data_IF_657783521019
#
_entry.id   IF_657783521019
#
_cell.length_a   1.000
_cell.length_b   1.000
_cell.length_c   1.000
_cell.angle_alpha   90.00
_cell.angle_beta   90.00
_cell.angle_gamma   90.00
#
_symmetry.space_group_name_H-M   'P 1'
#
loop_
_entity.id
_entity.type
_entity.pdbx_description
1 polymer ?
#
# COMPACT_ATOMS: atom_id res chain seq x y z
N UNK A 1 -23.37 2.80 -31.33
CA UNK A 1 -22.31 2.25 -30.80
C UNK A 1 -22.12 3.19 -29.23
N UNK A 2 -22.48 3.37 -28.09
CA UNK A 2 -22.51 4.25 -27.32
C UNK A 2 -21.83 2.96 -25.81
N UNK A 3 -21.22 3.99 -25.57
CA UNK A 3 -20.27 3.52 -24.36
C UNK A 3 -20.55 3.28 -23.04
N UNK A 4 -20.66 2.20 -22.98
CA UNK A 4 -21.25 1.21 -21.12
C UNK A 4 -20.79 1.27 -20.22
N UNK A 5 -19.60 2.56 -20.06
CA UNK A 5 -18.96 2.79 -19.03
C UNK A 5 -18.91 4.19 -18.72
N UNK A 6 -20.08 4.76 -17.90
CA UNK A 6 -20.08 6.18 -17.05
C UNK A 6 -18.95 6.28 -16.41
N UNK A 7 -18.56 7.61 -15.96
CA UNK A 7 -17.43 7.52 -14.75
C UNK A 7 -17.71 7.32 -13.66
N UNK A 8 -16.51 6.44 -13.24
CA UNK A 8 -16.59 5.45 -11.96
C UNK A 8 -16.88 6.50 -10.82
N UNK A 9 -18.16 6.03 -10.40
CA UNK A 9 -18.66 6.77 -8.98
C UNK A 9 -18.14 6.31 -7.62
N UNK A 10 -17.46 7.10 -6.49
CA UNK A 10 -16.61 6.15 -5.87
C UNK A 10 -17.61 6.52 -4.61
N UNK A 11 -17.44 5.29 -4.30
CA UNK A 11 -18.73 5.16 -2.99
C UNK A 11 -18.84 3.80 -2.61
N UNK A 12 -19.13 3.07 -1.27
CA UNK A 12 -19.68 2.02 -1.05
C UNK A 12 -20.95 1.50 -1.89
N UNK A 13 -21.94 1.87 -1.77
CA UNK A 13 -22.85 2.05 -2.55
C UNK A 13 -23.03 1.64 -3.99
N UNK A 14 -22.16 2.23 -4.63
CA UNK A 14 -22.09 2.23 -6.05
C UNK A 14 -21.18 0.63 -6.43
N UNK A 15 -20.30 0.12 -5.52
CA UNK A 15 -19.77 -1.26 -5.08
C UNK A 15 -20.55 -2.01 -4.73
N UNK A 16 -21.78 -1.45 -4.52
CA UNK A 16 -22.90 -2.77 -3.82
C UNK A 16 -23.82 -2.61 -5.03
N UNK A 17 -24.30 -1.48 -5.98
CA UNK A 17 -25.27 -1.86 -6.85
C UNK A 17 -24.31 -2.07 -8.26
N UNK A 18 -22.91 -1.85 -8.18
CA UNK A 18 -22.23 -3.08 -9.65
C UNK A 18 -21.96 -4.20 -8.98
N UNK A 19 -22.02 -4.43 -8.03
CA UNK A 19 -21.75 -6.09 -7.43
C UNK A 19 -23.11 -6.23 -7.80
N UNK A 20 -24.36 -6.21 -7.45
CA UNK A 20 -25.55 -6.51 -8.30
C UNK A 20 -26.03 -6.50 -9.31
N UNK A 21 -25.30 -6.32 -10.34
CA UNK A 21 -25.52 -5.62 -11.50
C UNK A 21 -24.29 -7.15 -12.29
N UNK A 22 -23.48 -7.12 -11.66
CA UNK A 22 -22.43 -8.43 -12.32
C UNK A 22 -23.22 -9.81 -11.76
N UNK A 23 -23.94 -10.07 -10.38
CA UNK A 23 -24.36 -11.47 -9.79
C UNK A 23 -25.57 -11.88 -10.75
N UNK A 24 -26.22 -11.15 -11.91
CA UNK A 24 -27.04 -11.36 -12.83
C UNK A 24 -26.36 -11.82 -14.27
N UNK A 25 -24.93 -11.90 -14.53
CA UNK A 25 -24.61 -12.25 -15.62
C UNK A 25 -23.16 -12.97 -15.06
N UNK A 26 -22.88 -14.06 -15.53
CA UNK A 26 -22.19 -14.90 -15.25
C UNK A 26 -20.95 -14.57 -15.90
N UNK A 27 -20.88 -14.00 -17.20
CA UNK A 27 -19.78 -13.54 -17.78
C UNK A 27 -19.38 -12.48 -17.11
N UNK A 28 -19.74 -11.64 -17.56
CA UNK A 28 -19.30 -10.33 -16.61
C UNK A 28 -18.24 -10.65 -15.15
N UNK A 29 -19.11 -11.53 -14.37
CA UNK A 29 -18.35 -11.91 -13.01
C UNK A 29 -16.84 -12.59 -13.37
N UNK A 30 -17.16 -13.29 -14.28
CA UNK A 30 -16.03 -14.24 -14.12
C UNK A 30 -14.52 -13.01 -15.32
N UNK A 31 -14.98 -12.18 -16.24
CA UNK A 31 -13.78 -11.52 -16.68
C UNK A 31 -13.88 -10.52 -15.50
N UNK A 32 -14.39 -9.65 -14.68
CA UNK A 32 -14.58 -8.91 -13.67
C UNK A 32 -12.73 -9.70 -12.38
N UNK A 33 -13.44 -10.66 -12.18
CA UNK A 33 -12.66 -11.68 -10.76
C UNK A 33 -11.32 -11.67 -11.82
N UNK A 34 -11.45 -11.92 -13.09
CA UNK A 34 -9.67 -12.29 -13.84
C UNK A 34 -9.30 -11.00 -14.07
N UNK A 35 -9.85 -10.00 -14.23
CA UNK A 35 -9.17 -8.74 -14.33
C UNK A 35 -8.72 -8.08 -12.53
N UNK A 36 -9.05 -8.83 -11.81
CA UNK A 36 -8.53 -8.59 -10.36
C UNK A 36 -7.66 -9.22 -9.73
N UNK A 37 -7.67 -10.61 -10.46
CA UNK A 37 -6.57 -11.08 -10.02
C UNK A 37 -5.36 -11.17 -11.00
N UNK A 38 -5.34 -11.24 -12.52
CA UNK A 38 -4.58 -10.60 -12.93
C UNK A 38 -3.48 -8.81 -12.21
N UNK A 39 -4.66 -8.31 -12.30
CA UNK A 39 -4.10 -6.90 -11.46
C UNK A 39 -2.80 -7.27 -10.23
N UNK A 40 -4.14 -8.54 -9.01
CA UNK A 40 -2.97 -8.32 -7.98
C UNK A 40 -2.11 -8.98 -8.22
N UNK A 41 -1.48 -9.94 -9.38
CA UNK A 41 -0.17 -10.83 -9.70
C UNK A 41 0.51 -9.84 -10.85
N UNK A 42 -0.01 -9.08 -11.50
CA UNK A 42 1.06 -7.58 -11.56
C UNK A 42 1.84 -7.16 -10.67
N UNK A 43 0.97 -6.74 -9.61
CA UNK A 43 1.47 -5.67 -8.67
C UNK A 43 2.18 -6.48 -7.72
N UNK A 44 1.69 -7.81 -7.59
CA UNK A 44 2.78 -9.34 -6.82
C UNK A 44 4.22 -8.93 -7.47
N UNK A 45 4.31 -8.85 -8.92
CA UNK A 45 5.71 -9.08 -9.57
C UNK A 45 6.55 -7.94 -9.91
N UNK A 46 5.87 -6.53 -9.46
CA UNK A 46 6.34 -5.46 -9.34
C UNK A 46 6.86 -5.36 -8.47
N UNK A 47 6.43 -5.71 -7.06
CA UNK A 47 6.92 -5.67 -5.46
C UNK A 47 7.91 -6.51 -5.39
N UNK A 48 7.72 -7.61 -6.17
CA UNK A 48 9.26 -8.28 -6.22
C UNK A 48 10.63 -8.34 -7.29
N UNK A 49 10.34 -7.15 -8.06
CA UNK A 49 10.79 -6.63 -9.19
C UNK A 49 11.97 -5.53 -8.63
N UNK A 50 11.36 -4.66 -7.53
CA UNK A 50 12.02 -3.72 -7.07
C UNK A 50 13.00 -3.71 -6.05
N UNK A 51 14.12 -4.28 -5.88
CA UNK A 51 15.18 -4.06 -5.23
C UNK A 51 15.57 -2.99 -4.25
N UNK A 52 16.07 -3.35 -2.99
CA UNK A 52 15.58 -2.30 -1.32
C UNK A 52 17.02 -1.81 -1.78
N UNK A 53 16.85 -0.08 -2.03
CA UNK A 53 18.00 0.58 -1.84
C UNK A 53 18.77 0.81 -0.50
N UNK A 54 19.97 0.75 -0.32
CA UNK A 54 21.50 0.66 0.42
C UNK A 54 21.58 2.23 0.77
N UNK A 55 21.44 3.17 0.23
CA UNK A 55 21.69 4.32 1.08
C UNK A 55 20.30 5.40 0.87
N UNK A 56 20.76 6.93 1.90
CA UNK A 56 19.86 7.04 1.96
C UNK A 56 18.80 7.90 0.70
N UNK A 57 19.92 8.52 -0.01
CA UNK A 57 19.80 8.83 -1.51
C UNK A 57 18.81 8.43 -2.45
N UNK A 58 19.64 7.04 -2.75
CA UNK A 58 18.75 5.80 -3.50
C UNK A 58 17.55 5.64 -2.76
N UNK A 59 17.17 5.70 -1.36
CA UNK A 59 16.04 5.47 -0.84
C UNK A 59 14.80 6.57 -0.96
N UNK A 60 15.64 7.70 -0.86
CA UNK A 60 14.73 9.11 -1.39
C UNK A 60 14.04 8.71 -2.56
N UNK A 61 14.96 8.55 -3.77
CA UNK A 61 14.09 8.35 -5.34
C UNK A 61 13.37 7.21 -5.48
N UNK A 62 13.69 5.87 -4.45
CA UNK A 62 12.63 4.63 -4.52
C UNK A 62 11.70 5.18 -4.13
N UNK A 63 11.46 5.83 -2.91
CA UNK A 63 9.77 6.38 -2.61
C UNK A 63 9.13 7.53 -3.69
N UNK A 64 10.26 8.37 -3.88
CA UNK A 64 9.45 9.71 -5.03
C UNK A 64 8.82 8.34 -6.18
N UNK A 65 9.46 7.38 -6.67
CA UNK A 65 9.03 6.65 -7.87
C UNK A 65 8.47 5.64 -7.07
N UNK A 66 7.90 5.87 -6.42
CA UNK A 66 6.81 5.09 -5.61
C UNK A 66 4.91 5.30 -5.27
N UNK A 67 4.21 4.43 -5.88
CA UNK A 67 2.99 4.79 -6.49
C UNK A 67 2.44 5.14 -5.29
N UNK A 68 1.77 5.85 -5.01
CA UNK A 68 0.96 6.15 -3.40
C UNK A 68 0.46 5.04 -3.42
N UNK A 69 -0.61 4.15 -3.61
CA UNK A 69 -1.27 2.92 -3.38
C UNK A 69 -0.02 1.91 -2.57
N UNK A 70 1.10 1.95 -2.97
CA UNK A 70 2.35 0.89 -2.37
C UNK A 70 3.47 1.65 -1.83
N UNK A 71 3.01 2.86 -1.20
CA UNK A 71 3.73 3.49 -0.25
C UNK A 71 3.87 3.10 1.04
N UNK A 72 2.60 2.33 1.87
CA UNK A 72 2.24 2.05 2.69
C UNK A 72 3.08 0.35 2.63
N UNK A 73 2.92 -0.43 1.59
CA UNK A 73 3.70 -1.50 2.20
C UNK A 73 5.29 -0.97 2.07
N UNK A 74 5.86 -0.60 1.23
CA UNK A 74 7.23 0.00 1.35
C UNK A 74 7.84 0.04 2.34
N UNK A 75 7.04 1.57 2.91
CA UNK A 75 7.32 1.47 4.00
C UNK A 75 7.45 0.38 5.14
N UNK A 76 6.66 0.06 5.41
CA UNK A 76 6.42 -1.63 6.18
C UNK A 76 7.85 -2.25 5.94
N UNK A 77 8.28 -2.53 4.57
CA UNK A 77 9.16 -3.36 4.01
C UNK A 77 10.58 -2.83 4.39
N UNK A 78 10.59 -1.37 4.09
CA UNK A 78 11.83 -0.59 4.20
C UNK A 78 12.21 -0.14 6.06
N UNK A 79 11.00 -0.26 6.95
CA UNK A 79 11.09 0.25 8.24
C UNK A 79 12.34 0.42 8.82
N UNK A 80 12.96 -1.17 8.79
CA UNK A 80 14.61 -1.17 9.21
C UNK A 80 15.44 0.47 9.14
N UNK A 81 15.25 0.62 8.01
CA UNK A 81 16.21 1.67 6.78
C UNK A 81 15.55 2.85 7.20
N UNK A 82 14.09 3.26 7.31
CA UNK A 82 13.79 4.37 7.90
C UNK A 82 14.04 4.90 9.29
N UNK A 83 15.01 5.05 9.63
CA UNK A 83 15.76 5.63 10.91
C UNK A 83 15.59 6.85 10.87
N UNK A 84 16.54 7.29 12.40
CA UNK A 84 17.04 8.88 12.58
C UNK A 84 18.01 9.44 11.42
N UNK A 85 18.91 8.09 11.31
CA UNK A 85 20.03 8.62 10.38
C UNK A 85 18.95 9.28 9.24
N UNK A 86 18.32 8.07 8.53
CA UNK A 86 17.61 8.78 7.39
C UNK A 86 16.99 9.65 7.29
N UNK A 87 16.11 10.18 8.29
CA UNK A 87 15.43 11.30 8.69
C UNK A 87 16.20 12.41 8.58
N UNK A 88 17.25 11.89 9.28
CA UNK A 88 18.33 13.67 9.67
C UNK A 88 18.77 13.98 8.27
N UNK A 89 18.91 12.73 7.17
CA UNK A 89 20.15 13.16 5.69
C UNK A 89 18.70 13.77 5.10
N UNK A 90 17.42 13.44 5.16
CA UNK A 90 15.87 14.00 4.85
C UNK A 90 15.72 15.47 5.04
N UNK A 91 15.48 15.19 5.99
CA UNK A 91 15.53 16.89 6.74
C UNK A 91 17.13 18.04 6.18
N UNK A 92 17.97 17.57 6.13
CA UNK A 92 19.41 18.01 5.68
C UNK A 92 19.07 18.38 4.11
N UNK A 93 18.80 17.65 3.20
CA UNK A 93 18.38 18.13 1.98
C UNK A 93 16.99 18.82 1.53
N UNK A 94 15.88 18.76 2.42
CA UNK A 94 15.12 19.59 2.82
C UNK A 94 15.80 21.12 2.95
N UNK A 95 16.24 21.14 4.00
CA UNK A 95 17.19 22.45 4.71
C UNK A 95 17.62 23.34 3.26
N UNK A 96 18.52 22.00 2.46
CA UNK A 96 19.33 22.50 1.34
C UNK A 96 18.77 23.60 0.41
N UNK A 97 17.34 22.65 0.36
CA UNK A 97 16.54 23.50 -0.91
C UNK A 97 16.00 24.64 -0.25
N UNK A 98 15.34 24.42 0.73
CA UNK A 98 14.51 25.49 1.41
C UNK A 98 15.68 27.38 1.28
N UNK A 99 16.82 26.59 1.57
CA UNK A 99 17.88 27.98 1.87
C UNK A 99 18.88 28.10 0.68
N UNK A 100 18.29 27.58 -0.61
CA UNK A 100 18.81 27.90 -1.92
C UNK A 100 19.04 29.30 -2.07
N UNK A 101 20.10 29.85 -2.82
CA UNK A 101 20.24 30.98 -3.05
C UNK A 101 19.89 31.72 -4.51
N UNK A 102 19.56 30.48 -5.00
CA UNK A 102 18.46 30.38 -6.35
C UNK A 102 17.49 29.45 -6.47
N UNK A 103 16.12 30.02 -6.32
CA UNK A 103 14.91 29.27 -6.44
C UNK A 103 14.25 29.61 -7.80
N UNK A 104 14.97 27.81 -8.11
CA UNK A 104 14.40 27.94 -9.40
C UNK A 104 12.96 27.01 -9.35
N UNK A 105 12.26 26.88 -10.44
CA UNK A 105 11.38 26.05 -10.88
C UNK A 105 11.07 24.70 -10.24
N UNK A 106 12.78 24.06 -10.73
CA UNK A 106 12.82 22.72 -10.88
C UNK A 106 13.47 22.36 -9.19
N UNK A 107 13.95 23.61 -8.11
CA UNK A 107 14.01 23.76 -6.72
C UNK A 107 12.61 23.75 -6.30
N UNK A 108 12.50 24.17 -6.41
CA UNK A 108 10.45 24.31 -5.76
C UNK A 108 9.51 23.31 -6.23
N UNK A 109 9.94 22.88 -7.37
CA UNK A 109 8.79 21.07 -7.60
C UNK A 109 9.29 20.00 -6.93
N UNK A 110 10.97 20.18 -6.70
CA UNK A 110 11.83 19.28 -5.62
C UNK A 110 11.65 18.93 -4.41
N UNK A 111 11.29 20.74 -3.34
CA UNK A 111 11.00 20.66 -2.26
C UNK A 111 9.66 20.70 -2.41
N UNK A 112 8.29 20.64 -3.41
CA UNK A 112 7.18 19.92 -2.53
C UNK A 112 7.50 18.36 -2.36
N UNK A 113 7.95 17.70 -3.41
CA UNK A 113 7.86 16.44 -3.74
C UNK A 113 8.73 16.06 -2.05
N UNK A 114 9.74 16.66 -1.63
CA UNK A 114 10.43 15.92 -0.48
C UNK A 114 9.81 16.27 0.65
N UNK A 115 8.79 17.15 0.64
CA UNK A 115 7.85 17.86 1.78
C UNK A 115 6.56 16.62 2.30
N UNK A 116 6.57 16.35 0.77
CA UNK A 116 5.25 15.46 0.58
C UNK A 116 5.70 13.95 1.33
N UNK A 117 6.85 13.55 0.53
CA UNK A 117 7.40 12.46 0.89
C UNK A 117 8.05 12.21 2.68
N UNK A 118 8.36 13.41 2.74
CA UNK A 118 8.92 13.12 4.66
C UNK A 118 7.62 13.02 5.32
N UNK A 119 6.32 13.85 4.78
CA UNK A 119 4.92 13.49 5.62
C UNK A 119 4.95 12.27 5.67
N UNK A 120 4.65 12.01 4.42
CA UNK A 120 4.01 10.24 4.19
C UNK A 120 4.78 9.30 4.73
N UNK A 121 6.28 9.31 5.21
CA UNK A 121 6.99 8.35 5.87
C UNK A 121 6.74 8.84 7.14
N UNK A 122 6.94 9.54 7.77
CA UNK A 122 6.45 9.92 9.02
C UNK A 122 5.01 9.30 9.33
N UNK A 123 4.20 9.69 8.56
CA UNK A 123 2.79 8.57 9.45
C UNK A 123 2.80 7.49 9.06
N UNK A 124 3.47 7.31 7.95
CA UNK A 124 3.61 5.66 7.82
C UNK A 124 4.23 5.08 9.24
N UNK A 125 5.51 5.56 9.00
CA UNK A 125 6.66 5.04 10.22
C UNK A 125 5.87 4.77 11.32
N UNK A 126 5.08 6.17 12.11
CA UNK A 126 4.24 5.92 13.00
C UNK A 126 2.95 4.68 13.24
N UNK A 127 2.64 4.66 12.19
CA UNK A 127 1.04 3.39 11.71
C UNK A 127 1.70 2.05 11.65
N UNK A 128 2.86 1.90 11.24
CA UNK A 128 3.99 0.66 11.74
C UNK A 128 4.32 0.54 13.12
N UNK A 129 5.06 1.40 13.58
CA UNK A 129 5.55 1.63 14.85
C UNK A 129 4.21 0.94 16.03
N UNK A 130 3.12 1.66 15.94
CA UNK A 130 1.52 1.37 16.61
C UNK A 130 1.14 0.45 16.27
N UNK A 131 1.23 -0.10 15.41
CA UNK A 131 0.96 -1.84 15.02
C UNK A 131 -0.65 -1.67 14.70
N UNK A 132 -0.85 -0.33 14.03
CA UNK A 132 -2.32 -0.22 12.85
C UNK A 132 -2.19 -0.46 11.28
N UNK A 133 -0.98 -0.74 10.87
CA UNK A 133 -1.07 -1.34 9.30
C UNK A 133 -1.11 -2.86 9.74
N UNK A 134 -0.72 -3.91 10.68
CA UNK A 134 -0.75 -4.93 10.97
C UNK A 134 -2.44 -5.18 10.93
N UNK A 135 -3.08 -4.47 12.44
CA UNK A 135 -4.17 -4.23 12.83
C UNK A 135 -5.32 -4.39 11.41
N UNK A 136 -4.97 -3.47 10.30
CA UNK A 136 -5.89 -2.67 9.01
C UNK A 136 -6.11 -4.61 8.64
N UNK A 137 -4.87 -4.85 8.25
CA UNK A 137 -4.44 -6.46 7.10
C UNK A 137 -4.85 -7.45 8.44
N UNK A 138 -4.97 -7.80 9.59
CA UNK A 138 -5.71 -8.34 10.95
C UNK A 138 -7.15 -8.15 10.63
N UNK A 139 -7.71 -7.06 10.42
CA UNK A 139 -9.12 -6.65 10.23
C UNK A 139 -9.55 -7.02 8.83
N UNK A 140 -9.22 -7.03 7.49
CA UNK A 140 -9.32 -7.13 6.26
C UNK A 140 -9.26 -8.73 6.06
N UNK A 141 -8.42 -9.73 6.98
CA UNK A 141 -8.41 -11.05 6.98
C UNK A 141 -9.04 -11.55 7.79
N UNK A 142 -9.91 -11.16 9.11
CA UNK A 142 -10.97 -11.84 9.80
C UNK A 142 -11.90 -11.64 9.10
N UNK A 143 -12.68 -10.43 8.40
CA UNK A 143 -13.45 -10.10 7.72
C UNK A 143 -13.48 -11.23 6.32
N UNK A 144 -11.87 -11.50 5.55
CA UNK A 144 -12.64 -12.63 4.23
C UNK A 144 -12.58 -13.79 5.45
N UNK A 145 -11.59 -14.18 6.54
CA UNK A 145 -12.16 -15.80 7.28
C UNK A 145 -13.47 -15.86 7.28
N UNK A 146 -14.49 -14.67 7.81
CA UNK A 146 -15.78 -14.91 7.73
C UNK A 146 -16.45 -14.67 6.88
N UNK A 147 -16.03 -14.28 5.71
CA UNK A 147 -16.59 -14.75 4.06
C UNK A 147 -16.36 -15.97 3.96
N UNK A 148 -15.39 -16.88 4.13
CA UNK A 148 -15.19 -18.16 3.50
C UNK A 148 -15.63 -18.89 4.63
N UNK A 149 -15.68 -18.74 5.55
CA UNK A 149 -16.48 -19.59 6.16
C UNK A 149 -18.45 -19.68 5.62
N UNK A 150 -18.87 -18.34 6.14
CA UNK A 150 -19.91 -18.11 4.89
C UNK A 150 -20.09 -18.93 3.99
N UNK A 151 -19.27 -19.12 3.26
CA UNK A 151 -19.27 -19.50 2.13
C UNK A 151 -18.85 -20.87 1.97
N UNK A 152 -19.33 -21.20 2.99
CA UNK A 152 -18.24 -22.97 2.77
C UNK A 152 -16.96 -23.36 2.39
N UNK A 153 -16.00 -22.32 2.30
CA UNK A 153 -15.01 -22.52 1.86
C UNK A 153 -13.98 -23.08 3.07
N UNK A 154 -14.53 -24.01 3.42
CA UNK A 154 -13.23 -24.71 4.94
C UNK A 154 -11.89 -24.74 4.65
N UNK A 155 -11.37 -25.06 3.30
CA UNK A 155 -9.82 -25.08 2.87
C UNK A 155 -9.38 -23.45 3.21
N UNK A 156 -9.92 -22.47 2.65
CA UNK A 156 -9.24 -21.11 2.61
C UNK A 156 -9.48 -20.79 3.86
N UNK A 157 -10.79 -21.11 4.11
CA UNK A 157 -10.61 -20.66 6.05
C UNK A 157 -9.69 -20.72 6.69
N UNK A 158 -9.29 -22.52 6.14
CA UNK A 158 -7.82 -22.53 7.59
C UNK A 158 -6.74 -21.90 7.32
N UNK A 159 -6.60 -21.72 5.77
CA UNK A 159 -5.48 -21.26 5.32
C UNK A 159 -5.04 -20.13 5.67
N UNK A 160 -6.22 -19.31 5.94
CA UNK A 160 -6.33 -17.98 6.52
C UNK A 160 -6.00 -17.77 7.77
N UNK A 161 -6.66 -18.63 8.10
CA UNK A 161 -6.27 -18.90 10.34
C UNK A 161 -5.08 -19.34 10.52
N UNK A 162 -4.22 -19.68 9.77
CA UNK A 162 -3.04 -19.87 10.03
C UNK A 162 -2.45 -19.15 9.13
N UNK A 163 -2.12 -18.10 8.44
CA UNK A 163 -1.63 -17.01 8.10
C UNK A 163 -2.06 -15.85 9.04
N UNK A 164 -3.28 -16.05 9.47
CA UNK A 164 -3.37 -14.91 10.75
C UNK A 164 -2.60 -14.98 11.62
N UNK A 165 -2.20 -16.19 12.50
CA UNK A 165 -1.65 -16.95 13.54
C UNK A 165 -0.29 -16.81 13.35
N UNK A 166 0.39 -17.05 12.23
CA UNK A 166 1.94 -16.63 12.01
C UNK A 166 1.87 -14.94 12.09
N UNK A 167 1.08 -14.10 10.98
CA UNK A 167 1.45 -12.75 11.47
C UNK A 167 1.11 -12.57 13.07
N UNK A 168 -0.01 -12.54 13.69
CA UNK A 168 0.48 -12.50 15.03
C UNK A 168 1.38 -12.63 15.76
N UNK A 169 2.25 -13.93 15.57
CA UNK A 169 3.35 -13.70 16.26
C UNK A 169 4.37 -13.25 15.44
N UNK A 170 4.59 -12.80 14.47
CA UNK A 170 5.65 -11.86 13.73
C UNK A 170 5.21 -10.59 14.58
N UNK A 171 4.24 -10.23 14.83
CA UNK A 171 3.68 -9.24 15.49
C UNK A 171 4.21 -8.97 17.19
N UNK A 172 4.32 -9.94 17.68
CA UNK A 172 4.95 -10.30 19.08
C UNK A 172 6.18 -10.45 19.28
N UNK A 173 6.82 -11.13 18.58
CA UNK A 173 8.25 -11.12 18.19
C UNK A 173 8.90 -9.87 17.84
N UNK A 174 8.26 -8.73 17.23
CA UNK A 174 8.88 -7.51 16.80
C UNK A 174 9.04 -6.87 18.23
N UNK A 175 7.95 -7.26 19.00
CA UNK A 175 8.05 -6.18 20.40
C UNK A 175 8.72 -6.73 21.61
N UNK A 176 9.59 -8.38 20.99
CA UNK A 176 9.90 -8.90 22.56
C UNK A 176 11.83 -8.35 22.83
#
# INVERSE_FOLDING_TARGET
MEGVLGPPQTGHLARIEFKRRLERDADAREAFERQVIEEKERRRALRESRAAPDTAEELIEYFLNTEAREIEFEISRLRPRLDKEFFSHLQYELGQLRFAVSKTQDIEDRLIELEALQKALQEGTEMVERNELNRSFLTLLDENIANAHKGNQKQAADFMEKLRGAVLKYMTLINS
#
